data_IF_041507442980
#
_entry.id   IF_041507442980
#
_cell.length_a   1.000
_cell.length_b   1.000
_cell.length_c   1.000
_cell.angle_alpha   90.00
_cell.angle_beta   90.00
_cell.angle_gamma   90.00
#
_symmetry.space_group_name_H-M   'P 1'
#
loop_
_entity.id
_entity.type
_entity.pdbx_description
1 polymer ?
#
# COMPACT_ATOMS: atom_id res chain seq x y z
N UNK A 1 7.77 6.48 -23.23
CA UNK A 1 7.60 4.66 -23.26
C UNK A 1 6.03 4.11 -23.80
N UNK A 2 4.69 4.91 -23.54
CA UNK A 2 3.75 3.88 -24.16
C UNK A 2 3.63 3.83 -26.23
N UNK A 3 4.43 5.34 -26.54
CA UNK A 3 4.40 5.51 -27.70
C UNK A 3 5.41 4.47 -28.60
N UNK A 4 6.59 4.03 -27.80
CA UNK A 4 7.22 3.15 -28.42
C UNK A 4 7.31 1.52 -28.64
N UNK A 5 6.53 1.58 -27.11
CA UNK A 5 5.69 -0.09 -26.79
C UNK A 5 4.78 -0.24 -27.97
N UNK A 6 3.99 1.14 -28.68
CA UNK A 6 3.11 1.03 -29.67
C UNK A 6 3.65 0.77 -30.78
N UNK A 7 4.59 0.99 -31.03
CA UNK A 7 5.35 1.31 -32.43
C UNK A 7 6.61 -0.16 -32.29
N UNK A 8 6.22 -0.91 -31.34
CA UNK A 8 6.75 -2.63 -31.45
C UNK A 8 8.00 -2.50 -30.68
N UNK A 9 8.80 -1.45 -29.31
CA UNK A 9 9.59 -1.83 -28.76
C UNK A 9 9.08 -2.71 -27.48
N UNK A 10 10.50 -3.29 -26.96
CA UNK A 10 10.10 -4.69 -25.82
C UNK A 10 10.52 -3.26 -24.48
N UNK A 11 9.18 -3.25 -23.78
CA UNK A 11 8.75 -2.74 -22.55
C UNK A 11 9.60 -2.77 -21.67
N UNK A 12 10.80 -3.60 -21.42
CA UNK A 12 11.34 -4.55 -20.79
C UNK A 12 13.08 -3.41 -20.49
N UNK A 13 13.02 -3.13 -21.70
CA UNK A 13 14.71 -2.49 -22.22
C UNK A 13 13.49 -0.80 -22.24
N UNK A 14 12.96 -0.43 -22.52
CA UNK A 14 12.34 0.91 -22.32
C UNK A 14 12.11 1.34 -21.29
N UNK A 15 11.56 0.28 -20.19
CA UNK A 15 11.28 0.51 -18.62
C UNK A 15 12.36 1.28 -17.94
N UNK A 16 13.38 0.34 -18.38
CA UNK A 16 15.04 0.60 -17.39
C UNK A 16 16.01 1.72 -18.32
N UNK A 17 15.44 2.30 -19.88
CA UNK A 17 16.40 3.80 -20.10
C UNK A 17 16.19 4.68 -19.76
N UNK A 18 14.32 4.66 -19.66
CA UNK A 18 13.87 5.95 -18.91
C UNK A 18 14.91 6.80 -17.63
N UNK A 19 15.43 5.79 -17.02
CA UNK A 19 16.31 6.33 -15.82
C UNK A 19 17.88 6.37 -15.60
N UNK A 20 18.49 6.57 -17.15
CA UNK A 20 19.79 6.34 -17.51
C UNK A 20 20.31 4.77 -17.05
N UNK A 21 19.17 3.76 -17.69
CA UNK A 21 19.37 2.04 -17.08
C UNK A 21 18.78 1.76 -15.80
N UNK A 22 19.19 2.81 -14.64
CA UNK A 22 19.13 2.22 -12.88
C UNK A 22 17.54 2.14 -12.82
N UNK A 23 16.53 2.14 -13.36
CA UNK A 23 14.91 2.10 -13.25
C UNK A 23 14.68 3.43 -12.23
N UNK A 24 13.23 3.13 -12.13
CA UNK A 24 12.71 4.31 -11.05
C UNK A 24 12.99 3.26 -9.90
N UNK A 25 13.44 4.01 -8.82
CA UNK A 25 12.92 3.71 -7.14
C UNK A 25 12.36 4.02 -6.71
N UNK A 26 11.30 4.40 -7.62
CA UNK A 26 9.82 5.52 -6.57
C UNK A 26 9.04 4.64 -6.36
N UNK A 27 7.63 5.19 -5.48
CA UNK A 27 6.68 4.39 -4.78
C UNK A 27 5.60 3.76 -5.46
N UNK A 28 5.78 4.10 -7.14
CA UNK A 28 4.32 4.22 -7.40
C UNK A 28 4.07 2.64 -7.99
N UNK A 29 5.37 1.92 -7.55
CA UNK A 29 4.84 0.68 -7.51
C UNK A 29 4.37 -0.79 -6.31
N UNK A 30 4.98 0.22 -5.30
CA UNK A 30 3.89 -0.28 -4.24
C UNK A 30 2.62 0.57 -3.63
N UNK A 31 2.32 1.61 -4.39
CA UNK A 31 1.00 2.62 -3.65
C UNK A 31 -0.30 1.16 -4.67
N UNK A 32 -0.29 0.50 -5.63
CA UNK A 32 -1.32 -0.21 -6.92
C UNK A 32 -0.83 -1.92 -6.02
N UNK A 33 0.16 -2.46 -5.26
CA UNK A 33 -0.04 -3.77 -4.96
C UNK A 33 -0.06 -4.81 -3.75
N UNK A 34 -0.79 -3.70 -3.04
CA UNK A 34 -1.88 -4.36 -1.98
C UNK A 34 -3.04 -5.79 -2.59
N UNK A 35 -3.70 -5.53 -3.59
CA UNK A 35 -4.90 -6.32 -4.01
C UNK A 35 -3.75 -7.34 -4.33
N UNK A 36 -2.21 -7.63 -5.29
CA UNK A 36 -2.08 -8.88 -4.95
C UNK A 36 -1.86 -9.64 -3.96
N UNK A 37 -1.29 -8.78 -2.67
CA UNK A 37 -0.93 -9.34 -1.48
C UNK A 37 -1.98 -10.32 -1.12
N UNK A 38 -3.18 -9.28 -1.21
CA UNK A 38 -4.64 -9.75 -0.42
C UNK A 38 -4.79 -11.47 -1.41
N UNK A 39 -4.67 -11.32 -3.13
CA UNK A 39 -5.15 -12.19 -3.79
C UNK A 39 -4.51 -13.54 -3.37
N UNK A 40 -3.11 -13.34 -3.32
CA UNK A 40 -2.07 -14.56 -3.21
C UNK A 40 -1.66 -14.62 -1.62
N UNK A 41 -2.84 -14.80 -0.81
CA UNK A 41 -2.18 -14.65 0.83
C UNK A 41 -1.93 -15.95 1.16
N UNK A 42 -2.33 -16.94 0.69
CA UNK A 42 -2.38 -18.23 1.02
C UNK A 42 -0.54 -18.52 0.88
N UNK A 43 -0.26 -18.02 -0.08
CA UNK A 43 1.66 -18.32 -0.38
C UNK A 43 2.25 -17.04 -0.85
N UNK A 44 3.20 -16.95 0.30
CA UNK A 44 3.96 -15.76 0.28
C UNK A 44 5.22 -15.66 -0.52
N UNK A 45 5.27 -16.92 -1.28
CA UNK A 45 6.28 -16.77 -2.29
C UNK A 45 5.79 -16.41 -3.74
N UNK A 46 4.58 -16.65 -3.61
CA UNK A 46 4.04 -16.23 -4.68
C UNK A 46 3.47 -15.05 -4.76
N UNK A 47 3.11 -14.11 -3.28
CA UNK A 47 3.25 -12.89 -2.79
C UNK A 47 4.61 -12.00 -3.32
N UNK A 48 5.30 -12.71 -2.78
CA UNK A 48 7.09 -12.06 -3.45
C UNK A 48 7.05 -11.97 -5.13
N UNK A 49 6.65 -13.28 -5.57
CA UNK A 49 7.08 -13.11 -7.06
C UNK A 49 6.25 -12.36 -7.75
N UNK A 50 4.81 -12.68 -7.65
CA UNK A 50 3.66 -11.63 -8.34
C UNK A 50 4.37 -10.00 -8.38
N UNK A 51 4.25 -9.32 -6.52
CA UNK A 51 4.93 -8.18 -6.33
C UNK A 51 5.87 -7.60 -7.45
N UNK A 52 7.12 -8.64 -7.16
CA UNK A 52 8.00 -7.86 -7.97
C UNK A 52 8.04 -8.19 -9.99
N UNK A 53 7.00 -8.76 -10.30
CA UNK A 53 6.65 -8.99 -11.62
C UNK A 53 6.19 -7.72 -11.79
N UNK A 54 5.03 -7.38 -11.35
CA UNK A 54 4.36 -6.16 -11.58
C UNK A 54 5.02 -4.82 -11.72
N UNK A 55 5.44 -4.91 -10.50
CA UNK A 55 6.98 -4.09 -10.48
C UNK A 55 7.68 -3.52 -11.44
N UNK A 56 8.42 -4.48 -12.15
CA UNK A 56 9.40 -4.83 -13.03
C UNK A 56 8.80 -3.83 -14.32
N UNK A 57 7.69 -3.75 -14.71
CA UNK A 57 6.87 -2.95 -15.88
C UNK A 57 7.37 -1.83 -15.73
N UNK A 58 7.06 -1.02 -14.53
CA UNK A 58 7.51 0.39 -14.67
C UNK A 58 8.38 1.03 -13.90
N UNK A 59 8.77 0.02 -12.23
CA UNK A 59 10.28 0.45 -11.68
C UNK A 59 10.77 -0.93 -11.28
N UNK A 60 11.39 -0.67 -12.71
CA UNK A 60 13.09 -2.00 -12.17
C UNK A 60 13.77 -2.03 -11.47
N UNK A 61 13.94 -0.61 -10.44
CA UNK A 61 14.98 -0.48 -9.64
C UNK A 61 14.90 -1.20 -8.67
N UNK A 62 15.87 -2.38 -8.01
CA UNK A 62 15.66 -2.91 -6.62
C UNK A 62 14.75 -2.63 -5.50
N UNK A 63 14.96 -1.12 -5.18
CA UNK A 63 14.67 -0.16 -4.11
C UNK A 63 13.13 0.01 -4.19
N UNK A 64 12.22 -0.28 -5.40
CA UNK A 64 11.07 -0.06 -5.69
C UNK A 64 10.78 -1.41 -5.45
N UNK A 65 11.12 -2.45 -6.19
CA UNK A 65 10.59 -3.79 -6.21
C UNK A 65 10.70 -4.02 -4.48
N UNK A 66 11.94 -3.83 -3.94
CA UNK A 66 11.87 -4.03 -2.61
C UNK A 66 10.51 -3.38 -1.54
N UNK A 67 10.09 -2.76 -2.15
CA UNK A 67 8.94 -1.55 -1.21
C UNK A 67 7.29 -2.31 -1.79
N UNK A 68 7.69 -2.52 -3.44
CA UNK A 68 6.72 -3.31 -4.11
C UNK A 68 6.08 -4.84 -3.15
N UNK A 69 6.94 -5.62 -2.30
CA UNK A 69 7.27 -6.58 -1.87
C UNK A 69 6.53 -6.23 -0.54
N UNK A 70 7.02 -5.62 0.21
CA UNK A 70 7.04 -5.49 1.53
C UNK A 70 5.48 -4.67 1.61
N UNK A 71 4.96 -4.18 0.64
CA UNK A 71 3.50 -3.81 0.96
C UNK A 71 2.83 -4.87 0.37
N UNK A 72 2.99 -5.75 -0.39
CA UNK A 72 1.98 -7.11 -1.12
C UNK A 72 1.98 -7.90 0.46
N UNK A 73 3.53 -8.09 0.75
CA UNK A 73 3.39 -9.01 1.97
C UNK A 73 2.65 -8.45 3.41
N UNK A 74 2.73 -7.34 3.81
CA UNK A 74 1.63 -6.37 4.62
C UNK A 74 0.35 -6.90 4.46
N UNK A 75 -0.43 -6.87 2.75
CA UNK A 75 -1.64 -6.91 2.81
C UNK A 75 -1.69 -8.22 2.88
N UNK A 76 -0.95 -9.56 2.89
CA UNK A 76 -1.06 -10.98 2.45
C UNK A 76 -1.08 -11.65 4.07
N UNK A 77 0.09 -10.34 5.24
CA UNK A 77 -0.31 -10.99 6.56
C UNK A 77 -1.31 -10.35 7.01
N UNK A 78 -2.15 -9.18 6.83
CA UNK A 78 -3.04 -8.91 7.21
C UNK A 78 -4.79 -9.77 7.15
N UNK A 79 -4.45 -10.52 5.82
CA UNK A 79 -5.12 -11.41 5.51
C UNK A 79 -5.13 -12.49 6.36
N UNK A 80 -3.87 -13.23 6.62
CA UNK A 80 -3.59 -14.54 7.13
C UNK A 80 -3.83 -14.42 8.27
N UNK A 81 -2.87 -13.23 9.04
CA UNK A 81 -2.75 -13.57 10.71
C UNK A 81 -3.59 -11.73 11.30
N UNK A 82 -4.63 -11.68 10.83
CA UNK A 82 -4.99 -10.60 11.42
C UNK A 82 -4.86 -9.81 12.64
N UNK A 83 -4.68 -10.74 13.75
CA UNK A 83 -4.67 -10.86 15.40
C UNK A 83 -3.19 -10.25 15.19
N UNK A 84 -2.56 -10.41 14.72
CA UNK A 84 -1.15 -10.70 14.30
C UNK A 84 -0.53 -8.98 15.15
N UNK A 85 0.43 -8.79 16.64
CA UNK A 85 0.66 -8.16 17.11
C UNK A 85 1.43 -6.82 16.46
N UNK A 86 1.09 -5.52 16.69
CA UNK A 86 2.18 -4.82 15.83
C UNK A 86 3.41 -4.49 15.60
N UNK A 87 4.38 -5.14 16.34
CA UNK A 87 5.56 -5.48 16.15
C UNK A 87 5.82 -6.88 15.45
N UNK A 88 5.31 -7.92 15.76
CA UNK A 88 5.43 -9.11 14.78
C UNK A 88 4.69 -8.83 13.68
N UNK A 89 3.58 -8.31 12.69
CA UNK A 89 3.88 -7.47 11.64
C UNK A 89 4.88 -7.06 11.06
N UNK A 90 5.06 -5.82 11.36
CA UNK A 90 6.49 -5.28 10.86
C UNK A 90 7.66 -6.49 10.90
N UNK A 91 8.21 -7.28 11.94
CA UNK A 91 9.04 -8.44 11.85
C UNK A 91 8.81 -9.40 10.57
N UNK A 92 7.64 -10.10 10.33
CA UNK A 92 7.29 -10.83 9.30
C UNK A 92 7.51 -9.94 8.21
N UNK A 93 6.92 -9.16 7.86
CA UNK A 93 7.71 -8.27 6.58
C UNK A 93 8.61 -8.40 6.30
N UNK A 94 9.52 -7.76 6.95
CA UNK A 94 11.17 -7.42 7.01
C UNK A 94 11.57 -8.99 6.69
N UNK A 95 11.15 -10.23 7.06
CA UNK A 95 11.80 -10.97 6.93
C UNK A 95 11.56 -11.70 5.67
N UNK A 96 10.56 -11.31 4.61
CA UNK A 96 10.47 -11.33 3.43
C UNK A 96 10.59 -10.43 2.24
N UNK A 97 11.54 -9.40 2.80
CA UNK A 97 11.96 -8.25 1.77
C UNK A 97 13.41 -8.49 2.12
N UNK A 98 13.68 -8.27 0.77
CA UNK A 98 15.30 -8.16 0.26
C UNK A 98 16.31 -7.20 1.31
N UNK A 99 17.60 -7.63 1.34
CA UNK A 99 18.19 -6.11 2.26
C UNK A 99 18.32 -5.05 1.01
N UNK A 100 18.00 -4.07 1.32
CA UNK A 100 17.74 -2.82 1.09
C UNK A 100 17.06 -1.68 2.06
N UNK A 101 16.95 -0.63 1.67
CA UNK A 101 16.76 0.77 2.46
C UNK A 101 14.95 0.96 3.02
N UNK A 102 14.64 0.44 2.00
CA UNK A 102 13.14 -0.52 2.52
C UNK A 102 12.97 -1.23 3.77
N UNK A 103 14.03 -2.38 3.40
CA UNK A 103 13.95 -3.09 4.73
C UNK A 103 14.75 -2.66 5.94
N UNK A 104 15.77 -1.52 5.97
CA UNK A 104 16.66 -1.11 7.00
C UNK A 104 15.21 0.23 7.85
N UNK A 105 14.33 0.61 7.00
CA UNK A 105 13.47 1.64 7.59
C UNK A 105 12.25 0.84 8.19
N UNK A 106 11.85 -0.27 7.70
CA UNK A 106 10.85 -1.28 8.07
C UNK A 106 11.16 -1.72 9.74
N UNK A 107 12.82 -2.42 9.96
CA UNK A 107 13.53 -2.08 11.21
C UNK A 107 13.64 -1.11 12.13
N UNK A 108 13.43 0.29 11.44
CA UNK A 108 13.23 1.83 12.40
C UNK A 108 12.01 1.87 12.50
N UNK A 109 10.72 1.49 11.82
CA UNK A 109 9.27 1.68 11.55
C UNK A 109 9.35 0.90 12.87
N UNK A 110 9.98 -0.22 13.36
CA UNK A 110 9.68 -1.67 14.29
C UNK A 110 9.90 -0.87 16.00
N UNK A 111 10.80 -0.08 15.81
CA UNK A 111 11.86 0.71 16.87
C UNK A 111 10.58 1.96 17.25
N UNK A 112 10.28 2.44 16.60
CA UNK A 112 9.16 3.79 16.63
C UNK A 112 7.50 3.07 16.91
N UNK A 113 7.93 2.03 16.78
CA UNK A 113 6.16 1.74 17.58
C UNK A 113 5.32 2.31 19.10
N UNK A 114 6.69 3.04 19.80
CA UNK A 114 6.56 3.29 20.77
C UNK A 114 6.36 4.62 20.88
N UNK A 115 6.37 5.14 19.72
CA UNK A 115 6.04 6.93 19.43
C UNK A 115 4.52 7.04 19.65
N UNK A 116 4.05 7.45 20.45
CA UNK A 116 2.48 7.98 19.38
C UNK A 116 2.25 8.73 18.13
N UNK A 117 3.71 9.51 18.18
CA UNK A 117 3.57 10.82 17.19
C UNK A 117 3.30 10.53 15.66
N UNK A 118 2.65 10.55 14.92
CA UNK A 118 2.95 10.18 13.56
C UNK A 118 3.58 11.29 12.92
N UNK A 119 3.59 12.42 13.03
CA UNK A 119 4.29 13.66 12.56
C UNK A 119 5.89 13.65 12.82
N UNK A 120 6.34 12.80 13.85
CA UNK A 120 7.77 12.62 14.65
C UNK A 120 8.00 11.18 13.92
N UNK A 121 6.91 10.47 13.89
CA UNK A 121 7.57 8.91 12.58
C UNK A 121 7.40 8.92 11.43
N UNK A 122 6.54 10.24 10.40
CA UNK A 122 7.15 10.15 9.02
C UNK A 122 7.96 11.31 9.04
N UNK A 123 8.83 12.11 10.15
CA UNK A 123 10.33 12.44 10.11
C UNK A 123 11.14 11.63 9.81
N UNK A 124 10.96 10.73 10.67
CA UNK A 124 12.11 9.07 10.65
C UNK A 124 12.37 8.69 9.06
N UNK A 125 11.07 8.25 8.83
CA UNK A 125 10.88 7.11 8.05
C UNK A 125 10.50 7.37 6.93
N UNK A 126 10.31 8.94 6.59
CA UNK A 126 10.07 9.53 5.18
C UNK A 126 8.33 9.01 5.77
N UNK A 127 7.85 10.53 4.21
CA UNK A 127 6.53 9.85 4.24
C UNK A 127 6.55 10.45 2.76
N UNK A 128 6.99 10.03 1.78
CA UNK A 128 7.19 10.09 0.37
C UNK A 128 7.48 11.57 -0.33
N UNK A 129 7.85 12.62 0.54
CA UNK A 129 7.97 13.81 0.11
C UNK A 129 9.46 13.39 -1.59
N UNK A 130 9.90 12.55 -0.88
CA UNK A 130 10.94 12.15 -2.28
C UNK A 130 10.76 11.16 -3.34
N UNK A 131 8.97 10.85 -3.30
CA UNK A 131 8.60 10.09 -4.11
C UNK A 131 9.83 8.63 -4.77
N UNK A 132 9.67 8.14 -3.16
CA UNK A 132 10.73 7.13 -3.24
C UNK A 132 10.56 6.13 -2.49
N UNK A 133 10.77 4.93 -3.03
CA UNK A 133 9.96 3.71 -2.14
C UNK A 133 10.81 3.50 -0.37
N UNK A 134 11.85 3.75 -0.38
CA UNK A 134 12.33 3.83 0.97
C UNK A 134 12.22 4.97 1.91
N UNK A 135 11.53 6.25 1.39
CA UNK A 135 11.14 7.16 1.68
C UNK A 135 9.71 7.44 2.27
N UNK A 136 8.55 6.06 1.84
CA UNK A 136 7.33 5.76 1.63
C UNK A 136 7.21 4.93 2.56
N UNK A 137 7.34 3.61 2.12
CA UNK A 137 7.14 2.64 2.36
C UNK A 137 7.07 2.18 4.17
N UNK A 138 8.02 2.40 4.75
CA UNK A 138 8.50 2.46 6.52
C UNK A 138 7.26 3.16 7.00
N UNK A 139 7.36 4.20 6.81
CA UNK A 139 5.79 4.92 7.31
C UNK A 139 4.96 4.25 7.21
N UNK A 140 4.16 4.16 5.92
CA UNK A 140 3.15 3.48 5.22
C UNK A 140 2.61 2.18 6.49
N UNK A 141 3.60 1.50 6.79
CA UNK A 141 3.53 0.12 6.96
C UNK A 141 3.57 0.04 8.86
N UNK A 142 4.52 1.67 9.42
CA UNK A 142 4.40 1.68 10.90
C UNK A 142 2.72 1.90 10.69
N UNK A 143 2.41 3.16 10.13
CA UNK A 143 1.19 3.62 10.29
C UNK A 143 -0.02 1.99 10.42
N UNK A 144 0.15 1.17 9.48
CA UNK A 144 -0.95 -0.01 9.04
C UNK A 144 -0.43 -0.56 10.87
N UNK A 145 0.69 -1.33 10.53
CA UNK A 145 1.24 -1.81 12.06
C UNK A 145 -0.11 -1.67 13.40
N UNK A 146 -0.06 -0.01 13.96
CA UNK A 146 -0.64 0.35 14.79
C UNK A 146 -2.20 0.67 14.65
N UNK A 147 -2.78 1.05 13.49
CA UNK A 147 -4.00 1.64 13.32
C UNK A 147 -4.65 0.23 12.06
N UNK A 148 -4.30 -1.00 11.74
CA UNK A 148 -5.03 -1.98 10.90
C UNK A 148 -6.16 -2.56 11.26
N UNK A 149 -6.62 -2.31 12.10
CA UNK A 149 -8.48 -2.61 12.62
C UNK A 149 -9.20 -1.89 12.97
N UNK A 150 -8.79 -0.28 12.45
CA UNK A 150 -9.35 1.14 12.41
C UNK A 150 -9.00 1.80 11.19
N UNK A 151 -9.91 1.84 9.79
CA UNK A 151 -9.52 2.29 8.67
C UNK A 151 -9.45 3.78 8.41
N UNK A 152 -10.72 4.25 9.54
CA UNK A 152 -10.77 5.73 9.59
C UNK A 152 -9.68 6.43 10.38
N UNK A 153 -9.05 5.69 11.46
CA UNK A 153 -7.86 6.19 12.37
C UNK A 153 -6.86 6.44 11.50
N UNK A 154 -6.72 5.07 10.42
CA UNK A 154 -5.40 4.81 9.89
C UNK A 154 -5.36 6.25 8.56
N UNK A 155 -6.19 6.30 8.15
CA UNK A 155 -6.25 7.29 7.18
C UNK A 155 -5.69 8.64 7.23
N UNK A 156 -6.31 9.09 8.47
CA UNK A 156 -6.36 10.11 8.90
C UNK A 156 -4.98 10.39 9.71
N UNK A 157 -4.47 9.37 10.42
CA UNK A 157 -2.89 9.59 10.56
C UNK A 157 -2.05 10.13 10.02
N UNK A 158 -2.78 9.09 8.33
CA UNK A 158 -1.40 8.92 7.45
C UNK A 158 -1.43 10.14 6.72
N UNK A 159 -3.03 11.26 6.36
CA UNK A 159 -3.16 12.38 5.61
C UNK A 159 -2.29 13.65 6.75
N UNK A 160 -2.98 13.43 7.66
CA UNK A 160 -1.93 14.22 8.82
C UNK A 160 -0.56 14.51 8.86
N UNK A 161 0.14 13.46 8.32
CA UNK A 161 1.94 13.29 8.20
C UNK A 161 2.25 14.10 7.16
N UNK A 162 1.31 14.52 6.10
CA UNK A 162 1.75 15.18 5.07
C UNK A 162 2.64 14.35 4.15
N UNK A 163 3.03 14.84 3.24
CA UNK A 163 4.02 14.48 1.85
C UNK A 163 3.34 13.77 0.78
N UNK A 164 3.38 12.56 0.45
CA UNK A 164 3.05 12.25 -0.46
C UNK A 164 1.89 11.46 -0.01
N UNK A 165 0.46 11.92 0.08
CA UNK A 165 -0.49 11.86 1.06
C UNK A 165 -1.15 10.44 0.07
N UNK A 166 -1.65 10.95 -1.19
CA UNK A 166 -2.72 10.23 -2.22
C UNK A 166 -1.54 9.04 -2.32
N UNK A 167 -0.29 8.67 -2.19
CA UNK A 167 0.26 7.47 -2.46
C UNK A 167 0.38 6.66 -1.10
N UNK A 168 0.35 7.66 -0.22
CA UNK A 168 0.81 6.76 1.30
C UNK A 168 -0.65 6.53 2.01
N UNK A 169 -1.90 7.06 1.51
CA UNK A 169 -3.43 6.64 2.21
C UNK A 169 -3.58 5.45 1.13
N UNK A 170 -2.95 5.59 -0.12
CA UNK A 170 -3.31 4.23 -1.34
C UNK A 170 -3.04 3.29 -0.32
N UNK A 171 -1.53 3.19 -0.61
CA UNK A 171 -0.56 1.75 0.84
C UNK A 171 -1.27 1.85 2.02
N UNK A 172 -1.45 1.99 2.71
CA UNK A 172 -2.33 2.15 3.93
C UNK A 172 -3.89 1.62 3.91
N UNK A 173 -4.52 2.53 3.23
CA UNK A 173 -6.15 1.80 3.06
C UNK A 173 -6.10 0.64 2.12
N UNK A 174 -5.22 0.63 1.37
CA UNK A 174 -4.99 -1.13 0.38
C UNK A 174 -4.46 -1.91 1.41
N UNK A 175 -4.04 -1.91 2.43
CA UNK A 175 -3.36 -2.98 3.24
C UNK A 175 -4.73 -2.90 4.19
N UNK A 176 -4.88 -2.32 5.01
CA UNK A 176 -5.51 -2.46 6.44
C UNK A 176 -7.45 -2.92 5.38
N UNK A 177 -7.83 -2.27 4.31
CA UNK A 177 -9.13 -2.58 3.52
C UNK A 177 -9.12 -4.57 3.46
N UNK A 178 -7.51 -4.63 2.82
CA UNK A 178 -7.06 -6.00 2.41
C UNK A 178 -7.68 -6.70 3.69
N UNK A 179 -7.89 -6.43 4.92
CA UNK A 179 -7.48 -7.37 5.94
C UNK A 179 -9.54 -7.98 6.11
N UNK A 180 -10.51 -7.39 5.57
CA UNK A 180 -12.16 -7.81 5.57
C UNK A 180 -12.36 -7.73 7.06
N UNK A 181 -11.50 -6.84 7.48
CA UNK A 181 -11.88 -6.73 9.52
C UNK A 181 -12.91 -5.50 9.52
N UNK A 182 -12.34 -4.32 8.38
CA UNK A 182 -12.57 -3.29 8.97
C UNK A 182 -13.56 -2.54 7.75
N UNK A 183 -14.73 -1.87 8.04
CA UNK A 183 -16.01 -1.16 7.27
C UNK A 183 -14.61 0.06 6.92
N UNK A 184 -14.60 0.56 5.75
CA UNK A 184 -14.54 1.45 4.77
C UNK A 184 -15.46 2.44 5.24
N UNK A 185 -15.73 3.65 5.77
CA UNK A 185 -17.01 4.90 5.89
C UNK A 185 -17.49 4.82 4.49
N UNK A 186 -18.74 4.50 4.61
CA UNK A 186 -19.62 4.48 2.65
C UNK A 186 -20.12 6.11 2.37
N UNK A 187 -19.65 6.74 3.63
CA UNK A 187 -19.33 8.37 2.82
C UNK A 187 -18.19 8.89 1.92
N UNK A 188 -17.30 8.07 2.37
CA UNK A 188 -16.06 8.03 1.46
C UNK A 188 -16.21 7.46 0.31
N UNK A 189 -16.77 6.44 0.58
CA UNK A 189 -17.21 5.81 -1.23
C UNK A 189 -17.90 6.37 -1.68
N UNK A 190 -19.12 6.98 -1.34
CA UNK A 190 -19.72 8.43 -2.16
C UNK A 190 -18.94 9.51 -2.81
N UNK A 191 -17.99 9.73 -1.89
CA UNK A 191 -16.76 10.87 -2.50
C UNK A 191 -15.84 10.38 -3.72
N UNK A 192 -15.54 9.13 -3.80
CA UNK A 192 -15.18 8.16 -4.65
C UNK A 192 -15.47 8.66 -6.07
N UNK A 193 -14.54 8.73 -7.32
CA UNK A 193 -14.93 8.71 -8.79
C UNK A 193 -15.49 7.04 -8.84
N UNK A 194 -16.69 7.39 -9.84
CA UNK A 194 -16.96 5.87 -10.25
C UNK A 194 -15.61 5.34 -10.89
N UNK A 195 -15.95 3.83 -10.98
CA UNK A 195 -14.71 2.71 -11.25
C UNK A 195 -14.78 2.51 -12.77
N UNK A 196 -14.31 2.43 -13.82
CA UNK A 196 -14.65 2.33 -15.02
C UNK A 196 -15.58 1.50 -15.39
N UNK A 197 -16.34 1.33 -16.37
CA UNK A 197 -17.52 0.65 -16.66
C UNK A 197 -16.99 -0.73 -16.97
N UNK A 198 -15.87 -0.28 -17.79
CA UNK A 198 -14.69 -1.93 -18.62
C UNK A 198 -13.77 -1.98 -17.67
N UNK A 199 -13.99 -2.22 -15.76
CA UNK A 199 -13.38 -2.19 -15.63
C UNK A 199 -14.16 -4.19 -14.37
N UNK A 200 -15.68 -3.73 -15.03
CA UNK A 200 -16.32 -5.37 -14.57
C UNK A 200 -16.21 -5.32 -12.79
N UNK A 201 -15.70 -4.56 -12.25
CA UNK A 201 -15.83 -4.53 -10.68
C UNK A 201 -17.13 -4.28 -10.57
N UNK A 202 -17.25 -5.06 -9.94
CA UNK A 202 -19.12 -5.28 -8.81
C UNK A 202 -18.75 -3.59 -8.67
N UNK A 203 -20.42 -3.01 -8.51
CA UNK A 203 -20.46 -1.62 -7.70
C UNK A 203 -20.30 -1.77 -6.13
N UNK A 204 -19.02 -0.82 -5.70
CA UNK A 204 -19.33 -0.76 -4.14
C UNK A 204 -20.50 -0.65 -3.41
N UNK A 205 -20.54 -1.76 -2.38
CA UNK A 205 -21.89 -1.73 -1.79
C UNK A 205 -21.85 0.30 -1.05
N UNK A 206 -22.70 0.78 -1.54
CA UNK A 206 -23.37 1.74 -1.12
C UNK A 206 -24.02 1.97 -0.02
N UNK A 207 -24.16 2.11 1.40
CA UNK A 207 -24.96 1.81 2.08
C UNK A 207 -25.99 3.11 1.99
N UNK A 208 -26.79 3.41 1.02
CA UNK A 208 -28.29 3.94 1.19
C UNK A 208 -29.43 2.77 0.08
N UNK A 209 -29.48 1.97 0.20
CA UNK A 209 -30.97 1.31 -0.55
C UNK A 209 -31.38 0.67 0.70
N UNK A 210 -31.70 0.94 2.05
CA UNK A 210 -32.53 0.15 3.07
C UNK A 210 -33.53 1.22 3.09
N UNK A 211 -34.26 0.70 2.91
CA UNK A 211 -35.78 1.48 2.85
C UNK A 211 -35.44 2.25 4.32
N UNK A 212 -35.76 3.92 4.07
CA UNK A 212 -35.94 4.55 4.88
C UNK A 212 -36.61 4.31 6.39
N UNK A 213 -36.61 3.80 7.66
CA UNK A 213 -36.99 3.74 8.69
C UNK A 213 -37.37 5.06 9.22
N UNK A 214 -38.97 5.43 9.03
CA UNK A 214 -39.50 6.57 9.89
C UNK A 214 -38.90 6.80 10.65
N UNK A 215 -38.87 8.32 10.85
CA UNK A 215 -38.75 8.55 12.59
C UNK A 215 -39.96 8.43 13.67
N UNK A 216 -39.41 8.17 14.44
CA UNK A 216 -40.77 8.25 16.00
C UNK A 216 -41.67 9.59 15.53
N UNK A 217 -42.89 8.91 15.21
CA UNK A 217 -43.42 10.49 15.78
C UNK A 217 -43.64 10.98 17.46
N UNK A 218 -43.58 11.57 17.61
CA UNK A 218 -43.63 12.83 18.69
C UNK A 218 -45.25 12.50 18.66
#
# INVERSE_FOLDING_TARGET
MLRLIREGGDWRTLSAELFDGKGSWGNGAAMRVAPLGAWFADDVAQVIQQAALSAQVTHTHPEAVAGAIAVAVAAATAVTEPDLPPGRFLDRISENVPASMVRDGIAEARQLLTIGDSALAARMLGNGRQVSAHDTVPFTLWVTARERHDFEAAMWTTAAAGGDVDTTCAIVGGIVAASGSTRVPSEWIRQCEPLPDWAGVPPLERESDAPGGSPPQR
#
